data_IF_334792199797
#
_entry.id   IF_334792199797
#
_cell.length_a   1.000
_cell.length_b   1.000
_cell.length_c   1.000
_cell.angle_alpha   90.00
_cell.angle_beta   90.00
_cell.angle_gamma   90.00
#
_symmetry.space_group_name_H-M   'P 1'
#
loop_
_entity.id
_entity.type
_entity.pdbx_description
1 polymer ?
#
# COMPACT_ATOMS: atom_id res chain seq x y z
N UNK A 1 12.87 16.85 4.92
CA UNK A 1 11.98 16.78 4.30
C UNK A 1 11.85 17.32 3.17
N UNK A 2 12.47 18.50 2.96
CA UNK A 2 12.48 19.67 1.69
C UNK A 2 12.97 18.92 0.70
N UNK A 3 14.11 18.44 0.89
CA UNK A 3 14.48 17.44 -0.94
C UNK A 3 13.73 16.21 -1.17
N UNK A 4 13.21 15.79 -0.14
CA UNK A 4 12.22 15.02 -0.64
C UNK A 4 10.51 15.12 -1.14
N UNK A 5 10.38 16.17 -0.91
CA UNK A 5 9.21 17.65 -1.05
C UNK A 5 9.37 17.84 -2.80
N UNK A 6 11.05 18.65 -3.05
CA UNK A 6 11.63 18.73 -4.37
C UNK A 6 11.59 17.63 -4.97
N UNK A 7 12.29 16.32 -4.80
CA UNK A 7 11.84 15.48 -5.79
C UNK A 7 10.48 14.48 -6.28
N UNK A 8 9.43 14.40 -5.07
CA UNK A 8 8.69 14.32 -5.44
C UNK A 8 7.28 15.09 -5.08
N UNK A 9 6.78 15.92 -5.94
CA UNK A 9 5.90 17.00 -6.07
C UNK A 9 4.80 16.81 -5.71
N UNK A 10 4.23 17.01 -4.70
CA UNK A 10 2.20 16.23 -4.69
C UNK A 10 2.79 15.22 -4.78
N UNK A 11 3.06 14.21 -4.50
CA UNK A 11 3.66 12.49 -4.42
C UNK A 11 3.95 12.49 -3.04
N UNK A 12 4.71 13.01 -2.39
CA UNK A 12 4.72 12.49 -1.16
C UNK A 12 3.63 12.51 0.38
N UNK A 13 3.06 11.45 0.62
CA UNK A 13 2.87 11.47 1.60
C UNK A 13 3.56 11.28 3.17
N UNK A 14 3.15 12.17 3.72
CA UNK A 14 4.15 11.62 4.83
C UNK A 14 3.60 12.74 6.02
N UNK A 15 3.63 12.54 7.64
CA UNK A 15 3.30 13.19 8.56
C UNK A 15 3.41 14.73 8.67
N UNK A 16 4.50 14.80 7.98
CA UNK A 16 5.56 16.62 7.64
C UNK A 16 5.13 16.71 6.15
N UNK A 17 4.54 16.20 5.33
CA UNK A 17 4.72 16.00 3.76
C UNK A 17 3.11 17.16 3.48
N UNK A 18 3.23 17.56 1.83
CA UNK A 18 2.49 18.31 1.32
C UNK A 18 1.15 17.79 1.72
N UNK A 19 0.77 16.38 1.45
CA UNK A 19 -0.36 15.73 2.24
C UNK A 19 -0.65 15.12 3.23
N UNK A 20 -1.38 15.99 4.21
CA UNK A 20 -1.71 15.36 5.32
C UNK A 20 -2.11 13.76 5.81
N UNK A 21 -1.47 12.60 6.51
CA UNK A 21 -1.44 11.70 6.48
C UNK A 21 -1.63 10.78 8.09
N UNK A 22 -2.74 10.56 8.41
CA UNK A 22 -2.74 10.17 9.94
C UNK A 22 -1.43 9.31 10.06
N UNK A 23 -1.37 9.40 11.65
CA UNK A 23 0.05 8.10 11.98
C UNK A 23 -0.75 6.98 11.90
N UNK A 24 -0.24 5.97 11.67
CA UNK A 24 0.08 4.60 12.57
C UNK A 24 -1.44 3.82 11.19
N UNK A 25 -1.56 4.40 10.18
CA UNK A 25 -2.67 4.34 9.29
C UNK A 25 -1.91 3.11 8.07
N UNK A 26 -1.94 1.97 8.23
CA UNK A 26 -1.48 0.70 7.73
C UNK A 26 -2.44 0.42 6.69
N UNK A 27 -3.69 0.82 7.31
CA UNK A 27 -4.74 0.01 6.65
C UNK A 27 -5.39 1.13 5.58
N UNK A 28 -4.58 1.97 5.34
CA UNK A 28 -4.80 3.10 4.00
C UNK A 28 -3.80 2.59 3.45
N UNK A 29 -2.85 2.40 2.96
CA UNK A 29 -1.90 1.51 2.51
C UNK A 29 -2.17 0.74 1.63
N UNK A 30 -2.08 0.76 0.38
CA UNK A 30 -2.81 -0.29 -1.09
C UNK A 30 -1.22 -1.35 -0.59
N UNK A 31 -0.21 -1.12 -0.43
CA UNK A 31 0.91 -2.28 -0.36
C UNK A 31 0.73 -2.84 0.49
N UNK A 32 0.49 -2.05 2.04
CA UNK A 32 0.33 -2.88 3.47
C UNK A 32 -0.70 -3.90 3.67
N UNK A 33 -2.00 -3.05 3.31
CA UNK A 33 -3.32 -4.09 3.67
C UNK A 33 -3.73 -5.16 2.43
N UNK A 34 -3.08 -4.98 1.39
CA UNK A 34 -2.90 -5.75 -0.32
C UNK A 34 -1.67 -6.67 -0.74
N UNK A 35 -0.70 -5.92 -1.12
CA UNK A 35 0.28 -6.38 -1.84
C UNK A 35 1.14 -6.90 -1.07
N UNK A 36 1.36 -6.82 0.27
CA UNK A 36 2.44 -7.71 0.85
C UNK A 36 1.76 -9.37 1.47
N UNK A 37 1.05 -8.55 1.64
CA UNK A 37 -0.42 -10.09 2.32
C UNK A 37 -0.17 -11.28 0.99
N UNK A 38 -0.75 -10.40 -0.29
CA UNK A 38 -0.71 -10.96 -1.57
C UNK A 38 0.16 -11.89 -1.74
N UNK A 39 1.92 -10.74 -1.85
CA UNK A 39 3.01 -11.51 -2.43
C UNK A 39 3.47 -12.84 -1.49
N UNK A 40 3.57 -12.74 -0.48
CA UNK A 40 3.68 -13.90 1.00
C UNK A 40 2.96 -14.91 0.52
N UNK A 41 1.58 -14.84 0.38
CA UNK A 41 0.66 -15.74 0.13
C UNK A 41 1.07 -16.39 -1.12
N UNK A 42 1.50 -16.33 -2.55
CA UNK A 42 2.15 -16.38 -3.33
C UNK A 42 3.26 -17.05 -3.71
N UNK A 43 4.23 -16.25 -3.10
CA UNK A 43 5.62 -16.74 -3.39
C UNK A 43 6.62 -17.43 -2.16
N UNK A 44 5.48 -17.39 -1.10
CA UNK A 44 5.89 -18.21 -0.10
C UNK A 44 5.40 -19.86 0.10
N UNK A 45 4.50 -20.18 -1.13
CA UNK A 45 4.67 -21.53 -1.58
C UNK A 45 5.32 -22.18 -2.18
N UNK A 46 6.44 -21.61 -3.23
CA UNK A 46 7.53 -21.92 -4.00
C UNK A 46 8.32 -22.79 -3.07
N UNK A 47 8.36 -22.03 -1.91
CA UNK A 47 9.86 -21.91 -1.11
C UNK A 47 11.45 -21.98 -1.31
N UNK A 48 10.98 -20.88 -1.92
CA UNK A 48 12.30 -19.97 -2.60
C UNK A 48 13.27 -20.41 -1.67
N UNK A 49 14.51 -20.88 -1.99
CA UNK A 49 15.92 -21.25 -0.99
C UNK A 49 16.95 -20.09 -1.02
N UNK A 50 17.02 -19.09 -2.30
CA UNK A 50 18.18 -18.65 -2.35
C UNK A 50 17.15 -17.00 -3.26
N UNK A 51 18.11 -15.97 -2.96
CA UNK A 51 17.35 -14.61 -2.74
C UNK A 51 17.40 -14.26 -4.36
N UNK A 52 18.01 -14.56 -4.97
CA UNK A 52 17.56 -14.81 -6.60
C UNK A 52 16.42 -15.02 -6.95
N UNK A 53 16.28 -16.35 -6.33
CA UNK A 53 14.45 -17.30 -7.04
C UNK A 53 13.51 -16.70 -5.95
N UNK A 54 13.46 -16.16 -4.91
CA UNK A 54 12.83 -15.21 -4.52
C UNK A 54 12.18 -14.02 -5.28
N UNK A 55 13.53 -13.26 -5.61
CA UNK A 55 13.63 -12.05 -6.16
C UNK A 55 12.57 -11.82 -7.70
N UNK A 56 12.94 -13.21 -8.12
CA UNK A 56 12.19 -13.84 -9.78
C UNK A 56 11.06 -13.68 -9.37
N UNK A 57 10.60 -14.57 -8.15
CA UNK A 57 9.45 -15.40 -7.83
C UNK A 57 8.32 -13.45 -7.69
N UNK A 58 8.93 -12.80 -6.93
CA UNK A 58 8.26 -11.77 -6.82
C UNK A 58 7.85 -10.66 -7.63
N UNK A 59 8.95 -10.24 -8.88
CA UNK A 59 8.82 -10.32 -10.06
C UNK A 59 7.93 -10.51 -10.77
N UNK A 60 7.94 -11.78 -11.15
CA UNK A 60 6.55 -12.69 -12.09
C UNK A 60 5.76 -12.30 -11.18
N UNK A 61 4.96 -12.46 -9.63
CA UNK A 61 3.50 -12.34 -9.26
C UNK A 61 3.45 -11.29 -9.11
N UNK A 62 4.43 -9.94 -9.42
CA UNK A 62 3.65 -8.73 -9.68
C UNK A 62 3.40 -8.39 -10.77
N UNK A 63 4.36 -8.63 -11.99
CA UNK A 63 3.89 -8.80 -13.31
C UNK A 63 2.56 -9.44 -13.69
N UNK A 64 2.53 -10.46 -12.95
CA UNK A 64 0.69 -10.95 -13.43
C UNK A 64 0.00 -10.84 -12.39
N UNK A 65 -0.31 -9.62 -11.67
CA UNK A 65 -1.26 -8.94 -11.29
C UNK A 65 -2.07 -8.37 -12.45
N UNK A 66 -3.24 -8.37 -12.52
CA UNK A 66 -4.54 -8.44 -13.27
C UNK A 66 -4.24 -7.04 -12.95
N UNK A 67 -4.64 -6.51 -14.26
CA UNK A 67 -5.29 -4.47 -14.17
C UNK A 67 -6.80 -4.55 -12.95
N UNK A 68 -7.36 -5.21 -13.40
CA UNK A 68 -9.02 -5.32 -12.59
C UNK A 68 -8.39 -5.76 -11.41
N UNK A 69 -8.01 -6.30 -10.99
CA UNK A 69 -7.05 -6.35 -9.31
C UNK A 69 -6.83 -5.19 -8.79
N UNK A 70 -5.86 -4.78 -9.40
CA UNK A 70 -5.22 -3.08 -8.93
C UNK A 70 -6.42 -2.25 -8.97
N UNK A 71 -7.04 -2.47 -10.07
CA UNK A 71 -8.39 -1.27 -10.23
C UNK A 71 -9.27 -1.52 -8.55
N UNK A 72 -9.73 -2.64 -8.70
CA UNK A 72 -10.70 -3.19 -7.54
C UNK A 72 -9.74 -2.82 -5.76
N UNK A 73 -8.62 -2.58 -6.41
CA UNK A 73 -7.68 -2.28 -4.26
C UNK A 73 -7.46 -0.57 -4.40
N UNK A 74 -7.97 -0.03 -5.17
CA UNK A 74 -7.85 1.15 -5.64
C UNK A 74 -9.26 1.27 -4.86
N UNK A 75 -10.31 1.04 -5.64
CA UNK A 75 -11.53 1.30 -5.33
C UNK A 75 -12.17 0.85 -3.24
N UNK A 76 -11.10 0.04 -2.93
CA UNK A 76 -11.10 -0.01 -1.73
C UNK A 76 -10.43 0.74 -1.06
N UNK A 77 -9.52 1.45 -1.23
CA UNK A 77 -8.54 2.65 -0.80
C UNK A 77 -10.05 3.67 -0.61
N UNK A 78 -10.78 3.80 -1.59
CA UNK A 78 -11.61 4.86 -1.11
C UNK A 78 -12.81 4.71 -0.10
N UNK A 79 -12.86 3.16 -0.07
CA UNK A 79 -14.23 2.85 1.13
C UNK A 79 -13.72 3.18 2.74
N UNK A 80 -12.07 2.56 2.73
CA UNK A 80 -10.64 2.46 3.89
C UNK A 80 -11.10 3.78 4.35
N UNK A 81 -10.82 4.83 3.10
CA UNK A 81 -10.81 6.40 3.57
C UNK A 81 -11.81 6.85 4.40
N UNK A 82 -13.19 6.43 3.68
CA UNK A 82 -14.50 6.57 4.00
C UNK A 82 -14.67 6.31 5.76
N UNK A 83 -14.90 4.90 5.58
CA UNK A 83 -14.38 4.30 7.20
C UNK A 83 -13.47 5.13 8.04
N UNK A 84 -12.42 5.63 7.73
CA UNK A 84 -11.53 6.50 8.70
C UNK A 84 -12.12 7.80 9.29
N UNK A 85 -12.68 8.58 7.86
CA UNK A 85 -13.60 9.75 7.87
C UNK A 85 -14.58 9.51 9.18
N UNK A 86 -15.43 8.48 8.66
CA UNK A 86 -16.30 8.11 9.82
C UNK A 86 -16.20 7.81 11.41
N UNK A 87 -15.04 6.98 11.34
CA UNK A 87 -14.38 6.54 12.44
C UNK A 87 -14.08 7.93 13.62
N UNK A 88 -13.45 8.99 12.65
CA UNK A 88 -12.71 9.93 12.96
C UNK A 88 -13.61 11.14 14.00
N UNK A 89 -14.84 10.84 13.01
CA UNK A 89 -15.77 11.97 13.22
C UNK A 89 -16.91 11.23 15.03
N UNK A 90 -17.31 9.58 14.93
CA UNK A 90 -17.48 9.60 15.90
C UNK A 90 -16.58 9.64 17.09
N UNK A 91 -15.22 9.75 17.57
CA UNK A 91 -14.37 10.04 18.30
C UNK A 91 -14.30 11.02 18.91
N UNK A 92 -14.82 11.86 18.21
CA UNK A 92 -14.66 13.27 18.65
C UNK A 92 -16.00 14.16 19.18
N UNK A 93 -17.23 13.30 19.21
CA UNK A 93 -18.72 13.53 19.73
C UNK A 93 -18.56 12.49 21.04
#
# INVERSE_FOLDING_TARGET
MDLLIEIFPKRLISLRGNISWPPRSPDLLPCDYFLWGYLKSKVCKNRPRTTEELAAALRQEIAAIPQAMARRVMKNFWVRLQKCIDSIIFKTK
#
